data_IF_007710841189
#
_entry.id   IF_007710841189
#
_cell.length_a   1.000
_cell.length_b   1.000
_cell.length_c   1.000
_cell.angle_alpha   90.00
_cell.angle_beta   90.00
_cell.angle_gamma   90.00
#
_symmetry.space_group_name_H-M   'P 1'
#
loop_
_entity.id
_entity.type
_entity.pdbx_description
1 polymer ?
#
# COMPACT_ATOMS: atom_id res chain seq x y z
N UNK A 1 10.93 5.50 -8.39
CA UNK A 1 12.02 5.67 -7.52
C UNK A 1 11.97 4.17 -6.86
N UNK A 2 13.14 3.48 -6.65
CA UNK A 2 12.95 2.19 -5.77
C UNK A 2 13.69 2.07 -4.70
N UNK A 3 12.35 1.50 -3.81
CA UNK A 3 12.15 1.56 -2.56
C UNK A 3 12.75 2.61 -2.00
N UNK A 4 12.35 4.08 -2.15
CA UNK A 4 12.68 4.90 -1.73
C UNK A 4 11.64 5.98 -1.32
N UNK A 5 10.33 5.16 -1.64
CA UNK A 5 9.57 6.41 -1.12
C UNK A 5 8.84 5.43 -0.11
N UNK A 6 8.43 6.09 1.00
CA UNK A 6 7.64 5.10 2.04
C UNK A 6 6.48 5.83 2.53
N UNK A 7 5.15 4.95 2.49
CA UNK A 7 3.93 5.88 3.19
C UNK A 7 3.76 5.61 4.70
N UNK A 8 3.63 6.48 5.30
CA UNK A 8 2.75 5.95 6.56
C UNK A 8 1.29 6.10 6.52
N UNK A 9 1.28 4.87 7.13
CA UNK A 9 -0.32 4.42 6.87
C UNK A 9 -1.24 4.97 7.82
N UNK A 10 -0.03 4.43 9.05
CA UNK A 10 -0.75 5.19 10.11
C UNK A 10 0.50 6.09 11.24
N UNK A 11 -0.21 6.92 11.87
CA UNK A 11 1.32 7.73 12.70
C UNK A 11 1.02 7.02 13.67
N UNK A 12 2.22 7.05 14.83
CA UNK A 12 2.46 6.84 16.23
C UNK A 12 1.32 7.65 17.22
N UNK A 13 1.18 6.72 18.09
CA UNK A 13 -0.05 7.14 18.97
C UNK A 13 0.51 6.72 20.11
N UNK A 14 -0.09 7.20 21.22
CA UNK A 14 -0.03 6.61 22.20
C UNK A 14 -1.92 6.08 22.87
N UNK A 15 -1.74 4.99 23.62
CA UNK A 15 -2.78 4.06 23.69
C UNK A 15 -3.25 4.34 25.23
N UNK A 16 -3.41 4.97 25.65
CA UNK A 16 -3.37 5.41 27.21
C UNK A 16 -4.48 4.38 28.33
N UNK A 17 -5.05 3.61 27.56
CA UNK A 17 -5.50 2.72 28.25
C UNK A 17 -4.89 1.47 29.12
N UNK A 18 -5.42 0.85 30.02
CA UNK A 18 -4.57 -0.48 30.22
C UNK A 18 -4.55 -1.69 29.39
N UNK A 19 -3.48 -1.51 29.08
CA UNK A 19 -2.84 -2.61 28.91
C UNK A 19 -1.79 -3.72 28.72
N UNK A 20 -2.20 -4.64 28.68
CA UNK A 20 -1.13 -5.98 28.95
C UNK A 20 -0.37 -6.77 27.94
N UNK A 21 0.48 -7.26 27.84
CA UNK A 21 0.93 -8.33 26.88
C UNK A 21 1.76 -9.02 26.91
N UNK A 22 1.15 -10.26 26.74
CA UNK A 22 1.84 -11.80 26.82
C UNK A 22 2.98 -11.73 26.51
N UNK A 23 4.14 -12.21 26.36
CA UNK A 23 5.42 -12.12 25.76
C UNK A 23 6.09 -13.65 25.57
N UNK A 24 6.67 -14.28 24.44
CA UNK A 24 6.85 -15.55 24.93
C UNK A 24 8.05 -15.75 25.77
N UNK A 25 8.88 -14.67 26.52
CA UNK A 25 9.65 -15.07 27.07
C UNK A 25 9.42 -14.76 28.49
N UNK A 26 8.24 -14.70 28.94
CA UNK A 26 7.98 -14.26 29.96
C UNK A 26 7.04 -14.86 30.95
N UNK A 27 6.72 -14.93 32.10
CA UNK A 27 5.98 -16.01 32.93
C UNK A 27 4.94 -15.09 33.00
N UNK A 28 4.89 -13.84 33.18
CA UNK A 28 3.89 -12.94 33.25
C UNK A 28 4.02 -12.11 32.25
N UNK A 29 2.46 -11.59 32.57
CA UNK A 29 2.49 -10.27 31.36
C UNK A 29 3.07 -9.23 31.51
N UNK A 30 3.42 -8.73 30.49
CA UNK A 30 4.34 -7.41 30.62
C UNK A 30 3.14 -5.62 30.85
N UNK A 31 3.46 -5.49 31.78
CA UNK A 31 2.53 -3.74 32.02
C UNK A 31 2.74 -2.78 30.37
N UNK A 32 1.62 -2.53 29.90
CA UNK A 32 2.13 -1.38 28.75
C UNK A 32 1.07 -0.18 28.94
N UNK A 33 0.76 0.04 29.43
CA UNK A 33 -0.45 0.76 29.59
C UNK A 33 0.20 2.05 29.40
N UNK A 34 -0.59 2.82 28.78
CA UNK A 34 0.00 4.22 28.25
C UNK A 34 1.06 4.34 27.75
N UNK A 35 1.22 3.14 26.54
CA UNK A 35 2.71 3.07 25.77
C UNK A 35 1.97 3.72 24.46
N UNK A 36 3.52 3.87 23.79
CA UNK A 36 3.28 4.60 21.99
C UNK A 36 3.14 3.46 21.13
N UNK A 37 2.29 3.54 20.58
CA UNK A 37 2.47 2.75 19.52
C UNK A 37 3.26 3.31 18.42
N UNK A 38 4.09 2.23 17.63
CA UNK A 38 4.86 2.22 16.70
C UNK A 38 3.68 2.84 15.50
N UNK A 39 4.58 3.61 14.59
CA UNK A 39 3.86 3.97 13.30
C UNK A 39 3.37 2.66 12.39
N UNK A 40 2.70 2.34 11.17
CA UNK A 40 2.63 1.44 10.08
C UNK A 40 2.80 2.37 9.17
N UNK A 41 3.97 1.50 8.36
CA UNK A 41 4.59 2.33 6.68
C UNK A 41 4.06 0.90 6.35
N UNK A 42 4.43 1.60 4.51
CA UNK A 42 4.57 0.77 3.69
C UNK A 42 5.65 1.26 2.32
N UNK A 43 6.75 0.55 1.88
CA UNK A 43 7.70 1.11 1.23
C UNK A 43 7.76 0.37 0.18
N UNK A 44 6.19 0.46 -0.91
CA UNK A 44 6.62 -0.27 -2.24
C UNK A 44 7.69 -0.42 -3.25
N UNK A 45 7.74 -1.19 -3.77
CA UNK A 45 9.19 -1.93 -4.84
C UNK A 45 8.99 -0.87 -5.70
N UNK A 46 8.21 -0.28 -6.35
CA UNK A 46 8.37 0.94 -7.36
C UNK A 46 7.52 1.77 -7.14
N UNK A 47 7.91 2.77 -7.60
CA UNK A 47 7.08 4.49 -7.36
C UNK A 47 7.09 5.26 -8.59
N UNK A 48 6.53 5.65 -8.87
CA UNK A 48 6.42 6.58 -10.24
C UNK A 48 5.30 7.59 -9.22
N UNK A 49 6.61 8.66 -8.58
CA UNK A 49 5.58 9.70 -8.32
C UNK A 49 4.96 11.01 -9.20
N UNK A 50 5.95 11.23 -10.14
CA UNK A 50 5.02 12.41 -11.40
C UNK A 50 3.79 11.53 -11.89
N UNK A 51 3.97 10.63 -12.00
CA UNK A 51 3.15 9.81 -12.94
C UNK A 51 2.14 8.92 -11.83
N UNK A 52 2.09 9.09 -11.08
CA UNK A 52 1.27 8.14 -9.58
C UNK A 52 0.82 7.27 -10.23
N UNK A 53 1.89 6.34 -10.17
CA UNK A 53 1.80 4.85 -10.18
C UNK A 53 2.46 4.04 -8.97
N UNK A 54 2.00 2.72 -8.84
CA UNK A 54 2.62 2.21 -7.51
C UNK A 54 2.82 0.63 -8.46
N UNK A 55 3.65 0.06 -8.40
CA UNK A 55 4.05 -1.23 -8.70
C UNK A 55 4.59 -2.46 -8.05
N UNK A 56 4.07 -3.05 -6.96
CA UNK A 56 4.34 -4.25 -5.71
C UNK A 56 4.80 -5.61 -6.54
N UNK A 57 5.61 -6.25 -6.62
CA UNK A 57 5.82 -7.14 -6.84
C UNK A 57 5.70 -8.76 -6.11
N UNK A 58 5.20 -9.52 -5.89
CA UNK A 58 4.81 -10.31 -4.97
C UNK A 58 4.75 -11.99 -5.77
N UNK A 59 5.40 -13.04 -4.98
CA UNK A 59 5.03 -14.39 -5.40
C UNK A 59 4.73 -14.33 -3.78
N UNK A 60 4.65 -15.74 -4.31
CA UNK A 60 4.03 -16.79 -2.92
C UNK A 60 5.23 -16.69 -2.05
N UNK A 61 4.64 -16.08 -0.49
CA UNK A 61 5.77 -16.53 0.31
C UNK A 61 4.70 -16.55 1.77
N UNK A 62 5.09 -17.97 2.25
CA UNK A 62 4.19 -18.34 3.24
C UNK A 62 4.32 -17.14 4.60
N UNK A 63 5.89 -16.42 4.37
CA UNK A 63 5.50 -15.94 5.69
C UNK A 63 5.26 -14.58 5.45
N UNK A 64 4.84 -13.73 4.44
CA UNK A 64 3.94 -12.80 4.16
C UNK A 64 2.59 -12.81 4.85
N UNK A 65 2.27 -12.51 5.62
CA UNK A 65 0.73 -13.19 6.23
C UNK A 65 0.34 -12.15 6.03
N UNK A 66 0.85 -10.97 6.71
CA UNK A 66 0.33 -9.80 6.89
C UNK A 66 0.01 -8.87 5.84
N UNK A 67 0.82 -9.04 4.52
CA UNK A 67 0.77 -8.37 3.60
C UNK A 67 -0.53 -7.87 2.67
N UNK A 68 -1.40 -8.90 3.01
CA UNK A 68 -2.99 -8.50 2.14
C UNK A 68 -3.41 -7.49 3.41
N UNK A 69 -3.42 -7.31 4.37
CA UNK A 69 -4.21 -6.33 4.95
C UNK A 69 -2.93 -5.04 5.33
N UNK A 70 -1.66 -4.73 4.96
CA UNK A 70 -1.34 -3.92 4.75
C UNK A 70 -1.02 -3.07 3.42
N UNK A 71 -1.62 -3.87 2.36
CA UNK A 71 -1.82 -3.73 0.94
C UNK A 71 -3.14 -2.62 0.93
N UNK A 72 -4.37 -3.27 1.83
CA UNK A 72 -5.37 -3.04 1.80
C UNK A 72 -5.76 -1.60 2.59
N UNK A 73 -4.57 -1.09 3.83
CA UNK A 73 -3.96 -0.21 4.75
C UNK A 73 -3.78 0.76 3.31
N UNK A 74 -3.18 0.28 2.84
CA UNK A 74 -2.61 1.18 2.01
C UNK A 74 -3.52 1.71 0.58
N UNK A 75 -3.70 0.99 0.19
CA UNK A 75 -5.07 1.12 -0.98
C UNK A 75 -6.11 2.59 -0.22
N UNK A 76 -6.45 2.14 1.11
CA UNK A 76 -7.19 3.41 1.58
C UNK A 76 -6.51 4.49 1.90
N UNK A 77 -5.38 4.36 2.52
CA UNK A 77 -4.16 5.57 2.51
C UNK A 77 -4.46 6.21 1.34
N UNK A 78 -4.35 5.89 0.16
CA UNK A 78 -4.30 6.62 -1.22
C UNK A 78 -5.48 7.29 -1.05
N UNK A 79 -7.30 6.80 -1.35
CA UNK A 79 -8.08 6.90 -1.10
C UNK A 79 -8.35 8.18 0.28
N UNK A 80 -8.08 7.99 1.07
CA UNK A 80 -8.29 8.94 2.25
C UNK A 80 -7.80 10.22 2.17
N UNK A 81 -6.32 10.10 1.94
CA UNK A 81 -5.85 11.68 1.04
C UNK A 81 -5.85 12.27 0.00
N UNK A 82 -6.49 11.30 -0.74
CA UNK A 82 -6.49 11.78 -2.06
C UNK A 82 -4.97 11.92 -2.99
N UNK A 83 -4.62 10.85 -2.36
CA UNK A 83 -3.26 11.09 -3.25
C UNK A 83 -2.79 10.33 -4.89
N UNK A 84 -4.14 9.86 -5.41
CA UNK A 84 -4.11 9.50 -6.49
C UNK A 84 -3.43 8.90 -7.28
N UNK A 85 -2.70 7.92 -6.89
CA UNK A 85 -1.88 6.80 -7.59
C UNK A 85 -2.79 5.52 -8.16
N UNK A 86 -2.74 5.22 -9.16
CA UNK A 86 -2.98 3.75 -9.08
C UNK A 86 -1.92 3.04 -9.00
N UNK A 87 -2.49 1.62 -8.40
CA UNK A 87 -1.33 0.31 -8.15
C UNK A 87 -1.86 -0.50 -8.59
N UNK A 88 -0.60 -1.25 -8.92
CA UNK A 88 -0.41 -2.62 -9.75
C UNK A 88 0.30 -3.66 -8.80
N UNK A 89 -0.22 -4.65 -8.98
CA UNK A 89 0.24 -5.82 -7.73
C UNK A 89 0.15 -6.98 -8.57
N UNK A 90 1.77 -6.92 -9.00
CA UNK A 90 2.42 -8.44 -9.94
C UNK A 90 3.08 -9.44 -9.13
N UNK A 91 2.35 -10.63 -10.19
CA UNK A 91 3.77 -11.77 -9.33
C UNK A 91 4.53 -12.11 -9.81
N UNK A 92 5.37 -11.65 -11.26
CA UNK A 92 6.31 -12.17 -11.94
C UNK A 92 6.49 -11.19 -12.75
N UNK A 93 7.40 -11.31 -13.35
CA UNK A 93 7.85 -10.59 -14.15
C UNK A 93 7.53 -10.11 -15.35
N UNK A 94 6.34 -11.05 -16.06
CA UNK A 94 5.40 -11.09 -17.22
C UNK A 94 4.59 -10.14 -16.82
N UNK A 95 3.68 -10.03 -15.35
CA UNK A 95 3.23 -9.06 -14.93
C UNK A 95 3.74 -8.00 -14.57
N UNK A 96 4.69 -7.31 -14.30
CA UNK A 96 5.45 -6.62 -14.29
C UNK A 96 5.30 -5.55 -15.32
N UNK A 97 5.85 -6.27 -16.37
CA UNK A 97 5.76 -5.95 -17.88
C UNK A 97 4.36 -5.36 -18.38
N UNK A 98 3.38 -6.09 -17.83
CA UNK A 98 2.05 -5.70 -18.12
C UNK A 98 1.88 -4.13 -17.50
N UNK A 99 2.04 -4.14 -16.73
CA UNK A 99 1.57 -2.99 -15.49
C UNK A 99 2.60 -2.04 -16.28
N UNK A 100 3.43 -2.15 -16.73
CA UNK A 100 4.20 -0.84 -17.46
C UNK A 100 3.54 -0.19 -18.79
N UNK A 101 3.27 -1.66 -19.03
CA UNK A 101 2.95 -1.37 -20.91
C UNK A 101 1.05 -0.27 -20.66
N UNK A 102 0.91 -0.69 -19.44
CA UNK A 102 -0.49 0.01 -18.82
C UNK A 102 -0.18 1.22 -18.08
N UNK A 103 0.97 1.49 -17.85
CA UNK A 103 1.27 3.45 -17.25
C UNK A 103 1.38 3.45 -18.78
N UNK A 104 2.08 3.16 -19.52
CA UNK A 104 2.48 3.87 -20.82
C UNK A 104 1.07 4.11 -21.85
N UNK A 105 0.08 3.05 -21.78
CA UNK A 105 -0.70 3.47 -22.52
C UNK A 105 -1.95 4.18 -21.90
N UNK A 106 -1.69 4.31 -20.55
CA UNK A 106 -2.68 5.91 -19.94
C UNK A 106 -2.20 7.16 -20.13
N UNK A 107 -0.90 6.91 -19.99
CA UNK A 107 -0.41 8.33 -20.38
C UNK A 107 -0.36 8.87 -21.79
N UNK A 108 -0.31 7.52 -22.50
CA UNK A 108 -0.51 8.12 -23.85
C UNK A 108 -2.04 8.83 -24.49
N UNK A 109 -2.97 7.65 -23.56
CA UNK A 109 -4.32 8.25 -23.61
C UNK A 109 -4.75 9.72 -22.87
N UNK A 110 -4.08 10.40 -22.25
CA UNK A 110 -3.92 11.48 -21.07
C UNK A 110 -3.78 12.47 -22.01
N UNK A 111 -2.53 11.93 -23.23
CA UNK A 111 -1.84 13.28 -23.53
C UNK A 111 -2.98 13.10 -25.01
N UNK A 112 -3.73 12.12 -25.30
CA UNK A 112 -4.45 12.44 -26.61
C UNK A 112 -5.99 12.82 -26.29
N UNK A 113 -6.01 12.32 -24.94
CA UNK A 113 -7.39 12.55 -25.06
C UNK A 113 -8.36 13.57 -24.35
N UNK A 114 -9.03 14.29 -24.39
CA UNK A 114 -9.38 15.15 -23.63
C UNK A 114 -10.29 14.58 -23.03
N UNK A 115 -10.86 14.46 -22.79
CA UNK A 115 -12.17 14.34 -22.44
C UNK A 115 -12.61 13.16 -21.99
N UNK A 116 -13.09 12.96 -22.94
CA UNK A 116 -13.99 11.97 -22.27
C UNK A 116 -13.69 11.25 -21.63
N UNK A 117 -13.79 11.31 -20.92
CA UNK A 117 -13.69 10.93 -20.08
C UNK A 117 -14.79 9.85 -19.82
N UNK A 118 -15.23 9.44 -19.33
CA UNK A 118 -15.67 9.05 -18.99
C UNK A 118 -15.88 7.84 -18.53
N UNK A 119 -16.04 7.57 -17.88
CA UNK A 119 -15.59 6.55 -17.60
C UNK A 119 -16.25 6.21 -17.40
N UNK A 120 -16.71 5.35 -16.83
CA UNK A 120 -16.91 4.17 -16.68
C UNK A 120 -16.86 3.40 -16.09
N UNK A 121 -16.19 3.29 -15.51
CA UNK A 121 -16.38 2.25 -15.03
C UNK A 121 -16.81 1.73 -14.11
N UNK A 122 -16.80 0.78 -14.27
CA UNK A 122 -17.35 0.41 -13.16
C UNK A 122 -16.58 -0.28 -12.29
N UNK A 123 -16.61 -0.55 -11.28
CA UNK A 123 -16.25 -1.14 -10.51
C UNK A 123 -15.96 -2.89 -10.55
N UNK A 124 -15.12 -3.02 -10.34
CA UNK A 124 -15.31 -4.26 -10.75
C UNK A 124 -15.45 -4.99 -9.31
N UNK A 125 -15.51 -4.90 -9.01
CA UNK A 125 -15.71 -5.75 -7.84
C UNK A 125 -14.75 -6.51 -7.68
N UNK A 126 -14.17 -6.53 -7.50
CA UNK A 126 -13.65 -7.96 -7.35
C UNK A 126 -13.20 -8.40 -6.06
#
# INVERSE_FOLDING_TARGET
TYEEDTFYLMDSFRFPNKYFKMTAKRKDMSDRTNSVQQPIRYTPDFVGKDQKWVIETKGYLPSHHDFPMRWKLFLKHIVDNDLGYDVYLARNKHQVDQAIDEIIKSRDNDETSTSSGLLDGEPEDA
#
